data_IF_998877794740
#
_entry.id   IF_998877794740
#
_cell.length_a   1.000
_cell.length_b   1.000
_cell.length_c   1.000
_cell.angle_alpha   90.00
_cell.angle_beta   90.00
_cell.angle_gamma   90.00
#
_symmetry.space_group_name_H-M   'P 1'
#
loop_
_entity.id
_entity.type
_entity.pdbx_description
1 polymer ?
#
# COMPACT_ATOMS: atom_id res chain seq x y z
N UNK A 1 11.44 20.54 -16.76
CA UNK A 1 11.14 20.77 -15.50
C UNK A 1 11.74 20.25 -14.77
N UNK A 2 12.55 21.04 -13.45
CA UNK A 2 13.77 19.85 -12.60
C UNK A 2 12.50 19.22 -12.28
N UNK A 3 12.25 17.72 -12.28
CA UNK A 3 11.30 16.98 -12.36
C UNK A 3 12.14 15.88 -10.95
N UNK A 4 11.52 16.51 -9.67
CA UNK A 4 12.25 15.56 -8.46
C UNK A 4 11.87 14.22 -8.36
N UNK A 5 10.51 13.78 -9.04
CA UNK A 5 10.00 11.99 -9.01
C UNK A 5 9.56 12.03 -10.31
N UNK A 6 10.58 12.22 -11.25
CA UNK A 6 10.67 11.36 -12.57
C UNK A 6 10.68 12.15 -13.93
N UNK A 7 10.18 11.06 -15.17
CA UNK A 7 10.03 11.84 -16.50
C UNK A 7 8.59 12.05 -16.99
N UNK A 8 8.11 13.31 -16.95
CA UNK A 8 6.75 13.20 -17.06
C UNK A 8 6.60 14.68 -18.08
N UNK A 9 5.97 14.92 -19.06
CA UNK A 9 5.50 15.99 -20.38
C UNK A 9 3.94 16.23 -19.76
N UNK A 10 3.58 17.36 -19.84
CA UNK A 10 2.52 17.98 -19.93
C UNK A 10 1.76 18.86 -20.38
N UNK A 11 0.72 18.58 -21.35
CA UNK A 11 0.22 19.80 -22.46
C UNK A 11 -0.51 20.08 -22.04
N UNK A 12 -0.74 21.32 -21.38
CA UNK A 12 -1.52 22.17 -20.57
C UNK A 12 -2.37 23.31 -21.18
N UNK A 13 -3.39 23.47 -21.71
CA UNK A 13 -4.16 24.50 -22.05
C UNK A 13 -4.83 25.34 -20.80
N UNK A 14 -4.38 26.46 -20.89
CA UNK A 14 -4.50 27.50 -20.15
C UNK A 14 -5.62 28.87 -20.63
N UNK A 15 -6.63 29.48 -19.69
CA UNK A 15 -7.19 30.37 -20.02
C UNK A 15 -6.94 31.47 -19.01
N UNK A 16 -5.20 32.36 -19.22
CA UNK A 16 -4.84 33.01 -18.26
C UNK A 16 -4.00 32.12 -17.10
N UNK A 17 -4.61 32.31 -16.12
CA UNK A 17 -3.95 31.80 -14.96
C UNK A 17 -4.82 30.64 -14.57
N UNK A 18 -5.85 29.77 -15.37
CA UNK A 18 -6.75 29.16 -14.87
C UNK A 18 -6.17 27.75 -16.00
N UNK A 19 -6.14 26.53 -15.24
CA UNK A 19 -5.66 25.38 -16.35
C UNK A 19 -6.90 24.98 -16.78
N UNK A 20 -7.36 25.26 -18.41
CA UNK A 20 -8.98 24.81 -18.78
C UNK A 20 -8.45 23.29 -18.90
N UNK A 21 -7.60 22.36 -19.68
CA UNK A 21 -6.66 20.92 -20.01
C UNK A 21 -5.86 21.05 -19.65
N UNK A 22 -5.71 19.25 -19.48
CA UNK A 22 -4.06 18.95 -19.24
C UNK A 22 -4.21 17.31 -19.93
N UNK A 23 -3.38 17.59 -20.56
CA UNK A 23 -3.22 16.13 -21.50
C UNK A 23 -1.90 15.84 -20.99
N UNK A 24 -1.40 14.87 -19.99
CA UNK A 24 -0.21 14.13 -19.43
C UNK A 24 0.46 12.95 -20.97
N UNK A 25 1.35 13.74 -21.33
CA UNK A 25 2.19 12.50 -22.28
C UNK A 25 3.24 11.69 -21.42
N UNK A 26 2.93 10.82 -21.58
CA UNK A 26 3.47 9.66 -20.59
C UNK A 26 4.28 8.80 -21.74
N UNK A 27 5.38 7.42 -20.90
CA UNK A 27 6.26 6.95 -21.62
C UNK A 27 7.20 7.21 -21.83
N UNK A 28 7.91 8.08 -21.62
CA UNK A 28 9.33 8.78 -21.39
C UNK A 28 10.44 7.39 -20.85
N UNK A 29 9.65 6.61 -19.90
CA UNK A 29 10.21 5.38 -18.98
C UNK A 29 9.46 4.36 -19.41
N UNK A 30 9.51 4.29 -20.90
CA UNK A 30 8.50 2.62 -21.21
C UNK A 30 10.01 1.90 -21.27
N UNK A 31 10.31 1.09 -21.00
CA UNK A 31 10.71 -0.05 -20.57
C UNK A 31 11.02 -1.66 -21.73
N UNK A 32 10.27 -1.55 -21.61
CA UNK A 32 9.28 -2.55 -22.38
C UNK A 32 9.73 -4.05 -21.69
N UNK A 33 9.39 -3.76 -20.40
CA UNK A 33 9.84 -4.71 -18.98
C UNK A 33 8.79 -5.78 -19.07
N UNK A 34 8.12 -5.85 -19.91
CA UNK A 34 6.85 -7.14 -20.21
C UNK A 34 7.04 -7.98 -21.02
N UNK A 35 8.36 -7.61 -22.17
CA UNK A 35 8.80 -7.68 -23.11
C UNK A 35 9.40 -8.81 -22.70
N UNK A 36 10.66 -8.03 -22.16
CA UNK A 36 11.98 -8.34 -21.16
C UNK A 36 11.26 -10.38 -20.70
N UNK A 37 10.21 -10.05 -19.79
CA UNK A 37 9.74 -11.06 -19.21
C UNK A 37 9.39 -12.44 -19.80
N UNK A 38 9.12 -12.27 -20.96
CA UNK A 38 8.79 -13.57 -21.79
C UNK A 38 9.76 -14.27 -22.19
N UNK A 39 11.48 -13.04 -22.22
CA UNK A 39 12.37 -13.70 -22.73
C UNK A 39 13.54 -14.36 -21.66
N UNK A 40 12.97 -14.05 -20.01
CA UNK A 40 13.47 -14.75 -19.01
C UNK A 40 13.16 -15.52 -18.36
N UNK A 41 13.44 -16.40 -17.44
CA UNK A 41 12.51 -17.37 -16.58
C UNK A 41 12.22 -16.66 -15.20
N UNK A 42 10.85 -17.61 -14.42
CA UNK A 42 10.14 -16.66 -13.47
C UNK A 42 11.88 -16.16 -12.26
N UNK A 43 12.48 -17.00 -11.95
CA UNK A 43 13.08 -15.91 -11.11
C UNK A 43 14.08 -14.91 -11.45
N UNK A 44 14.86 -14.84 -12.52
CA UNK A 44 15.43 -13.43 -13.18
C UNK A 44 14.54 -12.36 -13.77
N UNK A 45 13.09 -12.44 -13.34
CA UNK A 45 12.35 -11.38 -13.65
C UNK A 45 12.16 -10.88 -12.32
N UNK A 46 12.43 -11.54 -11.18
CA UNK A 46 12.14 -10.78 -9.86
C UNK A 46 13.09 -9.56 -9.57
N UNK A 47 14.23 -9.29 -10.04
CA UNK A 47 14.92 -8.27 -10.15
C UNK A 47 14.44 -6.74 -11.37
N UNK A 48 13.58 -7.60 -12.06
CA UNK A 48 13.25 -6.24 -12.76
C UNK A 48 11.19 -5.76 -11.83
N UNK A 49 11.18 -6.78 -11.53
CA UNK A 49 9.66 -6.12 -10.73
C UNK A 49 10.02 -5.50 -9.65
N UNK A 50 11.27 -4.90 -9.12
CA UNK A 50 11.80 -4.03 -7.90
C UNK A 50 11.91 -2.93 -8.96
N UNK A 51 11.85 -3.03 -10.01
CA UNK A 51 12.01 -1.12 -10.71
C UNK A 51 10.24 -0.89 -12.13
N UNK A 52 9.60 -1.75 -11.06
CA UNK A 52 8.03 -1.51 -11.61
C UNK A 52 7.36 -0.30 -10.74
N UNK A 53 7.79 -0.30 -9.14
CA UNK A 53 7.70 0.84 -8.44
C UNK A 53 9.13 1.17 -7.64
N UNK A 54 9.56 1.58 -7.66
CA UNK A 54 10.95 1.81 -6.98
C UNK A 54 10.67 2.78 -5.73
N UNK A 55 9.22 2.62 -5.22
CA UNK A 55 9.11 3.19 -3.81
C UNK A 55 8.94 2.06 -2.88
N UNK A 56 8.41 1.39 -3.97
CA UNK A 56 7.22 -0.37 -2.87
C UNK A 56 7.95 -1.54 -3.70
N UNK A 57 9.18 -1.42 -3.85
CA UNK A 57 9.94 -2.90 -4.57
C UNK A 57 9.48 -3.87 -4.23
N UNK A 58 9.54 -4.08 -2.57
CA UNK A 58 9.06 -5.28 -2.39
C UNK A 58 7.59 -5.60 -2.19
N UNK A 59 6.75 -4.91 -2.24
CA UNK A 59 5.48 -5.20 -2.27
C UNK A 59 5.10 -5.67 -4.06
N UNK A 60 6.12 -4.78 -5.04
CA UNK A 60 6.12 -5.42 -6.29
C UNK A 60 6.07 -6.94 -6.66
N UNK A 61 7.43 -7.23 -5.76
CA UNK A 61 8.14 -8.58 -5.69
C UNK A 61 7.33 -9.56 -5.11
N UNK A 62 6.49 -8.89 -3.71
CA UNK A 62 5.60 -9.92 -2.93
C UNK A 62 4.35 -10.15 -4.32
N UNK A 63 3.94 -9.40 -4.86
CA UNK A 63 2.66 -9.49 -5.71
C UNK A 63 3.41 -10.65 -6.91
N UNK A 64 4.26 -10.75 -7.69
CA UNK A 64 4.89 -11.32 -8.49
C UNK A 64 4.95 -12.76 -8.05
N UNK A 65 5.71 -12.87 -7.02
CA UNK A 65 6.02 -14.36 -6.10
C UNK A 65 4.50 -15.24 -5.86
N UNK A 66 3.46 -14.15 -4.97
CA UNK A 66 2.03 -14.76 -4.87
C UNK A 66 1.44 -15.18 -6.19
N UNK A 67 2.02 -14.25 -7.26
CA UNK A 67 1.07 -14.90 -8.83
C UNK A 67 1.39 -16.10 -9.58
N UNK A 68 2.58 -15.52 -9.40
CA UNK A 68 3.84 -17.63 -9.55
C UNK A 68 3.29 -19.04 -8.95
N UNK A 69 3.31 -18.51 -7.59
CA UNK A 69 3.27 -19.77 -6.34
C UNK A 69 1.43 -19.85 -6.73
N UNK A 70 0.28 -19.04 -7.10
CA UNK A 70 -0.52 -19.50 -7.11
C UNK A 70 -0.66 -20.15 -8.58
N UNK A 71 0.35 -20.03 -9.56
CA UNK A 71 -0.23 -20.61 -10.70
C UNK A 71 0.31 -22.03 -10.95
N UNK A 72 1.37 -22.08 -9.87
CA UNK A 72 2.11 -23.18 -9.96
C UNK A 72 1.67 -24.28 -8.78
N UNK A 73 0.69 -23.90 -7.69
CA UNK A 73 -0.06 -24.56 -7.04
C UNK A 73 -1.49 -24.86 -7.27
N UNK A 74 -1.95 -24.39 -8.62
CA UNK A 74 -2.67 -25.13 -9.48
C UNK A 74 -3.00 -25.97 -10.12
N UNK A 75 -1.46 -26.94 -10.29
CA UNK A 75 -1.08 -27.67 -11.34
C UNK A 75 -0.39 -28.34 -10.06
N UNK A 76 -1.27 -29.65 -10.07
CA UNK A 76 -0.84 -30.96 -9.09
C UNK A 76 0.45 -31.60 -9.04
N UNK A 77 1.34 -31.73 -10.45
CA UNK A 77 2.22 -32.14 -11.02
C UNK A 77 3.30 -31.25 -10.15
N UNK A 78 3.36 -29.77 -10.29
CA UNK A 78 4.31 -28.92 -9.93
C UNK A 78 3.63 -27.95 -8.75
N UNK A 79 2.88 -28.32 -7.90
CA UNK A 79 2.16 -27.57 -6.72
C UNK A 79 3.47 -27.85 -5.86
N UNK A 80 3.95 -26.00 -5.50
CA UNK A 80 5.14 -25.85 -4.84
C UNK A 80 4.16 -25.34 -3.31
N UNK A 81 4.54 -26.28 -2.16
CA UNK A 81 3.93 -25.83 -0.72
C UNK A 81 5.02 -24.39 -0.29
N UNK A 82 4.51 -23.24 0.24
CA UNK A 82 5.32 -21.75 0.62
C UNK A 82 5.48 -22.44 1.97
N UNK A 83 7.38 -22.24 2.58
CA UNK A 83 7.45 -22.43 4.01
C UNK A 83 6.60 -22.27 4.64
N UNK A 84 6.15 -22.05 5.90
CA UNK A 84 5.45 -21.12 6.70
C UNK A 84 6.46 -19.99 7.13
N UNK A 85 7.71 -20.17 7.16
CA UNK A 85 8.88 -19.23 7.22
C UNK A 85 8.90 -17.98 6.78
N UNK A 86 9.18 -18.74 5.26
CA UNK A 86 9.12 -17.73 3.78
C UNK A 86 7.60 -16.68 3.96
N UNK A 87 6.38 -17.41 4.51
CA UNK A 87 5.15 -16.50 4.51
C UNK A 87 5.66 -15.50 6.04
N UNK A 88 5.70 -16.07 6.76
CA UNK A 88 6.02 -14.60 7.93
C UNK A 88 7.13 -13.81 7.53
N UNK A 89 8.11 -14.38 6.92
CA UNK A 89 8.97 -13.13 6.54
C UNK A 89 8.57 -12.35 5.02
N UNK A 90 7.69 -12.50 4.49
CA UNK A 90 6.50 -11.96 3.43
C UNK A 90 6.05 -10.86 3.99
N UNK A 91 5.57 -10.89 5.35
CA UNK A 91 4.57 -9.95 5.70
C UNK A 91 5.37 -9.05 6.75
N UNK A 92 5.87 -7.93 6.13
CA UNK A 92 6.73 -6.67 7.30
C UNK A 92 6.31 -5.63 6.28
N UNK A 93 5.43 -5.45 5.01
CA UNK A 93 5.84 -4.03 4.26
C UNK A 93 4.82 -3.59 4.15
N UNK A 94 3.21 -3.83 4.59
CA UNK A 94 2.03 -3.26 3.94
C UNK A 94 0.93 -3.78 4.97
N UNK A 95 0.75 -4.06 6.02
CA UNK A 95 0.03 -4.32 7.10
C UNK A 95 -0.47 -2.98 8.08
N UNK A 96 -1.92 -3.21 7.95
CA UNK A 96 -2.32 -1.79 9.02
C UNK A 96 -2.36 -2.65 10.43
N UNK A 97 -1.50 -1.82 11.32
CA UNK A 97 -1.46 -2.19 12.53
C UNK A 97 -2.87 -2.20 13.38
N UNK A 98 -3.67 -1.92 13.22
CA UNK A 98 -5.09 -1.53 13.89
C UNK A 98 -5.75 -0.93 12.22
N UNK A 99 -7.30 -1.19 12.98
CA UNK A 99 -8.27 -0.78 12.31
C UNK A 99 -8.56 0.63 12.95
N UNK A 100 -9.73 1.13 12.29
CA UNK A 100 -9.96 2.25 12.84
C UNK A 100 -10.40 2.13 14.13
N UNK A 101 -11.14 1.32 14.76
CA UNK A 101 -11.06 1.06 15.96
C UNK A 101 -10.37 0.65 17.45
N UNK A 102 -9.13 0.91 16.82
CA UNK A 102 -7.64 0.44 17.33
C UNK A 102 -7.73 -1.27 17.67
N UNK A 103 -8.14 -1.59 17.45
CA UNK A 103 -7.85 -3.34 17.06
C UNK A 103 -6.93 -3.98 15.89
N UNK A 104 -6.60 -4.91 16.46
CA UNK A 104 -5.74 -5.42 15.56
C UNK A 104 -5.96 -5.88 13.97
N UNK A 105 -5.50 -5.32 13.22
CA UNK A 105 -6.06 -5.42 11.66
C UNK A 105 -5.49 -7.26 11.80
N UNK A 106 -6.58 -7.93 11.52
CA UNK A 106 -6.20 -9.43 10.74
C UNK A 106 -5.18 -10.29 11.22
N UNK A 107 -4.09 -10.60 10.48
CA UNK A 107 -3.14 -11.37 10.93
C UNK A 107 -1.75 -10.56 12.00
N UNK A 108 -2.16 -9.76 11.83
CA UNK A 108 -0.58 -8.61 11.91
C UNK A 108 -0.64 -8.85 13.58
N UNK A 109 -1.13 -9.25 14.47
CA UNK A 109 -0.94 -9.34 15.75
C UNK A 109 -0.14 -10.84 16.02
N UNK A 110 -0.27 -11.75 15.46
CA UNK A 110 0.73 -13.04 14.85
C UNK A 110 2.17 -12.98 14.49
N UNK A 111 1.84 -11.89 13.12
CA UNK A 111 3.23 -11.46 12.59
C UNK A 111 4.23 -10.41 13.75
N UNK A 112 3.63 -9.97 14.35
CA UNK A 112 4.13 -8.71 15.09
C UNK A 112 5.04 -9.78 16.41
N UNK A 113 4.71 -10.69 16.56
CA UNK A 113 4.85 -11.52 17.39
C UNK A 113 6.37 -12.37 17.17
N UNK A 114 6.08 -12.65 15.95
CA UNK A 114 7.60 -13.61 15.27
C UNK A 114 8.12 -12.42 14.72
N UNK A 115 7.87 -11.32 14.54
CA UNK A 115 8.67 -10.44 14.10
C UNK A 115 10.25 -10.08 14.97
N UNK A 116 11.59 -10.27 14.24
CA UNK A 116 12.70 -9.97 15.22
C UNK A 116 12.69 -8.29 15.31
N UNK A 117 12.84 -7.36 14.15
CA UNK A 117 12.37 -6.27 14.17
C UNK A 117 11.21 -5.03 13.54
N UNK A 118 10.39 -4.39 14.12
CA UNK A 118 9.13 -3.82 14.00
C UNK A 118 9.36 -2.06 13.93
N UNK A 119 9.24 -1.67 12.48
CA UNK A 119 9.40 -0.15 12.37
C UNK A 119 7.84 0.09 12.37
N UNK A 120 7.79 1.24 13.06
CA UNK A 120 5.97 2.08 12.70
C UNK A 120 6.86 3.63 12.84
N UNK A 121 5.59 3.83 11.51
CA UNK A 121 5.89 5.20 10.85
C UNK A 121 4.96 5.60 11.50
N UNK A 122 5.38 6.87 12.14
CA UNK A 122 4.43 7.75 12.67
C UNK A 122 4.04 9.53 12.22
N UNK A 123 2.86 9.16 12.17
CA UNK A 123 1.88 11.00 11.12
C UNK A 123 1.77 11.63 12.48
N UNK A 124 1.79 12.96 12.20
CA UNK A 124 1.52 14.33 13.34
C UNK A 124 -0.46 14.39 13.77
N UNK A 125 -0.67 14.17 14.40
CA UNK A 125 -1.96 14.30 15.14
C UNK A 125 -2.69 15.92 14.70
N UNK A 126 -3.41 16.05 13.97
CA UNK A 126 -4.43 16.77 13.38
C UNK A 126 -4.85 17.94 14.29
N UNK A 127 -4.97 17.13 15.56
CA UNK A 127 -6.04 17.82 17.04
C UNK A 127 -4.60 18.53 17.29
N UNK A 128 -4.03 17.58 17.83
CA UNK A 128 -2.42 18.46 19.05
C UNK A 128 -1.02 18.47 18.57
N UNK A 129 -0.87 17.92 17.07
CA UNK A 129 0.41 18.05 17.15
C UNK A 129 1.56 17.08 17.12
N UNK A 130 0.78 16.16 18.03
CA UNK A 130 2.18 15.37 18.78
C UNK A 130 2.23 13.84 17.83
N UNK A 131 3.01 13.26 17.86
CA UNK A 131 2.55 11.78 17.36
C UNK A 131 1.72 10.88 17.31
N UNK A 132 1.28 10.54 15.90
CA UNK A 132 -0.10 9.93 15.99
C UNK A 132 0.02 8.73 15.96
N UNK A 133 -0.64 7.59 16.31
CA UNK A 133 -0.27 6.29 16.32
C UNK A 133 -2.21 5.55 15.95
N UNK A 134 -2.96 6.37 15.60
CA UNK A 134 -4.11 5.76 15.60
C UNK A 134 -4.58 6.25 14.20
N UNK A 135 -5.54 5.27 13.03
CA UNK A 135 -6.58 6.03 12.16
C UNK A 135 -7.77 6.42 12.56
N UNK A 136 -8.12 7.61 12.88
CA UNK A 136 -9.28 8.46 12.95
C UNK A 136 -10.06 7.91 11.41
N UNK A 137 -11.05 7.62 11.62
CA UNK A 137 -12.25 7.50 10.64
C UNK A 137 -13.24 8.59 10.81
N UNK A 138 -13.79 9.21 9.87
CA UNK A 138 -14.66 10.30 9.93
C UNK A 138 -16.14 10.00 8.74
N UNK A 139 -16.87 9.65 9.24
CA UNK A 139 -18.49 9.56 9.02
C UNK A 139 -19.00 11.01 8.72
N UNK A 140 -19.42 11.44 7.80
CA UNK A 140 -20.15 12.92 7.94
C UNK A 140 -19.13 13.84 8.93
N UNK A 141 -17.78 13.87 8.97
CA UNK A 141 -17.11 14.81 9.58
C UNK A 141 -17.14 14.35 11.23
N UNK A 142 -18.18 13.84 11.48
CA UNK A 142 -18.12 13.03 12.94
C UNK A 142 -17.04 11.50 13.13
N UNK A 143 -16.74 11.32 14.38
CA UNK A 143 -15.84 10.44 14.59
C UNK A 143 -16.95 8.75 14.00
N UNK A 144 -15.99 8.07 12.89
CA UNK A 144 -17.12 6.61 12.96
C UNK A 144 -17.58 5.95 14.22
N UNK A 145 -18.74 4.94 14.33
CA UNK A 145 -18.90 4.30 15.21
C UNK A 145 -18.43 3.18 15.64
N UNK A 146 -18.45 2.49 16.92
CA UNK A 146 -17.75 1.48 16.89
C UNK A 146 -18.09 0.05 16.17
N UNK A 147 -19.12 -0.25 16.10
CA UNK A 147 -20.22 -1.17 15.29
C UNK A 147 -19.94 -0.68 13.38
N UNK A 148 -19.74 0.55 13.27
CA UNK A 148 -19.45 0.82 11.91
C UNK A 148 -18.72 -0.25 10.97
N UNK A 149 -18.84 -0.72 9.94
CA UNK A 149 -18.53 -2.12 9.12
C UNK A 149 -16.83 -1.21 8.95
N UNK A 150 -15.74 -2.19 8.96
CA UNK A 150 -13.97 -1.84 8.63
C UNK A 150 -13.88 -1.65 7.00
N UNK A 151 -14.69 -2.38 6.24
CA UNK A 151 -14.38 -1.83 4.60
C UNK A 151 -15.41 -1.63 4.29
N UNK A 152 -14.96 -0.45 3.84
CA UNK A 152 -15.95 0.51 2.43
C UNK A 152 -15.48 0.46 1.67
N UNK A 153 -16.21 0.26 0.68
CA UNK A 153 -15.54 0.27 -1.22
C UNK A 153 -16.03 1.48 -1.54
N UNK A 154 -15.49 2.30 -1.94
CA UNK A 154 -16.08 3.95 -2.28
C UNK A 154 -16.62 4.93 -1.56
N UNK A 155 -16.12 4.71 -0.34
CA UNK A 155 -16.52 5.80 0.46
C UNK A 155 -15.51 7.25 0.44
N UNK A 156 -16.05 8.40 0.24
CA UNK A 156 -15.29 9.96 0.10
C UNK A 156 -14.95 9.88 1.56
N UNK A 157 -14.69 9.12 2.68
CA UNK A 157 -14.67 9.36 3.79
C UNK A 157 -13.61 10.08 4.43
N UNK A 158 -13.54 10.77 5.39
CA UNK A 158 -12.12 11.48 5.30
C UNK A 158 -11.53 10.75 6.80
N UNK A 159 -10.18 10.26 6.31
CA UNK A 159 -9.00 9.57 7.30
C UNK A 159 -8.30 10.49 8.14
N UNK A 160 -8.32 10.81 9.19
CA UNK A 160 -6.80 11.41 9.71
C UNK A 160 -6.14 10.51 10.91
N UNK A 161 -4.92 10.95 11.03
CA UNK A 161 -3.96 10.75 12.13
C UNK A 161 -4.25 10.99 13.30
N UNK A 162 -4.87 10.60 14.36
CA UNK A 162 -4.45 10.54 15.96
C UNK A 162 -3.42 10.40 16.56
N UNK A 163 -3.31 11.12 17.91
CA UNK A 163 -2.61 10.03 18.61
C UNK A 163 -3.94 9.36 19.84
N UNK A 164 -3.10 8.84 20.70
CA UNK A 164 -4.14 8.09 21.39
C UNK A 164 -5.05 8.54 22.40
N UNK A 165 -4.88 9.84 22.59
CA UNK A 165 -5.65 11.13 23.50
C UNK A 165 -6.90 11.26 22.63
N UNK A 166 -6.29 11.39 21.47
CA UNK A 166 -7.20 12.31 20.43
C UNK A 166 -8.61 11.63 19.72
N UNK A 167 -7.69 10.13 19.52
CA UNK A 167 -8.70 9.25 18.78
C UNK A 167 -10.04 8.81 19.35
N UNK A 168 -10.96 8.81 18.94
CA UNK A 168 -12.48 8.67 19.66
C UNK A 168 -13.28 7.74 18.70
N UNK A 169 -13.40 6.75 19.57
CA UNK A 169 -14.61 6.03 18.81
C UNK A 169 -15.62 5.58 19.75
N UNK A 170 -16.92 6.52 19.40
CA UNK A 170 -17.99 6.51 19.71
C UNK A 170 -19.05 4.98 19.79
N UNK A 171 -19.75 4.24 21.02
CA UNK A 171 -19.88 3.28 21.58
C UNK A 171 -21.35 3.02 21.88
N UNK A 172 -22.23 4.44 21.47
CA UNK A 172 -23.46 4.72 21.32
C UNK A 172 -23.95 4.97 19.99
#
# INVERSE_FOLDING_TARGET
>A
HPATHGVLRLIVDTDGEVVANCTPDHGYLHRSIEKIGECVEWPMFVPYTDRVDYVCAMNANLAYCVAVEKLLSSDTASRVEVPLRAECIRVIVAGLDMDFRGEPFGPIPQLLSLADQVDKLQAICIICGEPAYCTQRLVNGHPAHYHDPVIIVGAQEMYEARCRRCHKIPKD
#
